data_IF_256146507357
#
_entry.id   IF_256146507357
#
_cell.length_a   1.000
_cell.length_b   1.000
_cell.length_c   1.000
_cell.angle_alpha   90.00
_cell.angle_beta   90.00
_cell.angle_gamma   90.00
#
_symmetry.space_group_name_H-M   'P 1'
#
loop_
_entity.id
_entity.type
_entity.pdbx_description
1 polymer ?
#
# COMPACT_ATOMS: atom_id res chain seq x y z
N UNK A 1 37.50 3.19 -46.03
CA UNK A 1 36.43 2.88 -44.79
C UNK A 1 35.01 3.54 -45.23
N UNK A 2 34.03 3.35 -45.88
CA UNK A 2 32.65 3.69 -45.83
C UNK A 2 32.22 3.57 -44.74
N UNK A 3 32.28 5.23 -43.76
CA UNK A 3 31.02 5.08 -42.51
C UNK A 3 29.53 3.90 -43.41
N UNK A 4 29.69 3.32 -42.74
CA UNK A 4 28.45 2.17 -42.26
C UNK A 4 27.27 2.96 -41.99
N UNK A 5 26.68 3.93 -42.43
CA UNK A 5 25.25 4.32 -41.71
C UNK A 5 24.51 3.54 -41.45
N UNK A 6 23.98 2.94 -40.27
CA UNK A 6 23.90 2.21 -39.39
C UNK A 6 21.79 2.45 -39.56
N UNK A 7 21.89 3.55 -40.41
CA UNK A 7 20.29 4.21 -40.45
C UNK A 7 19.01 3.03 -40.77
N UNK A 8 19.09 1.87 -39.98
CA UNK A 8 18.18 1.15 -40.51
C UNK A 8 16.52 1.34 -40.41
N UNK A 9 16.40 1.80 -39.14
CA UNK A 9 14.74 2.39 -39.65
C UNK A 9 14.72 4.02 -39.79
N UNK A 10 13.46 4.16 -40.11
CA UNK A 10 13.27 5.60 -41.16
C UNK A 10 12.29 6.77 -39.02
N UNK A 11 12.60 7.38 -38.80
CA UNK A 11 12.44 8.06 -37.64
C UNK A 11 10.74 8.36 -37.73
N UNK A 12 10.31 8.61 -38.93
CA UNK A 12 8.79 8.64 -39.05
C UNK A 12 8.20 7.45 -38.83
N UNK A 13 8.70 5.86 -39.48
CA UNK A 13 7.98 4.65 -39.47
C UNK A 13 8.60 3.85 -38.18
N UNK A 14 7.44 4.07 -37.02
CA UNK A 14 7.35 3.48 -36.27
C UNK A 14 6.56 1.94 -36.47
N UNK A 15 5.37 2.29 -37.49
CA UNK A 15 4.90 0.59 -37.29
C UNK A 15 5.24 -0.58 -37.62
N UNK A 16 4.42 -1.33 -36.75
CA UNK A 16 5.16 -2.59 -36.82
C UNK A 16 5.56 -3.71 -38.06
N UNK A 17 4.53 -3.39 -39.14
CA UNK A 17 4.82 -3.43 -40.50
C UNK A 17 5.80 -2.73 -41.39
N UNK A 18 5.99 -1.45 -41.07
CA UNK A 18 7.03 -0.27 -41.82
C UNK A 18 8.37 -0.67 -41.05
N UNK A 19 8.33 -1.30 -39.91
CA UNK A 19 9.41 -1.25 -39.07
C UNK A 19 10.10 -3.01 -39.56
N UNK A 20 9.05 -4.01 -39.95
CA UNK A 20 9.44 -5.35 -40.86
C UNK A 20 9.84 -4.93 -42.23
N UNK A 21 9.36 -3.83 -42.87
CA UNK A 21 9.42 -3.70 -44.36
C UNK A 21 10.89 -2.81 -44.40
N UNK A 22 11.07 -1.84 -43.48
CA UNK A 22 12.20 -1.10 -43.44
C UNK A 22 13.94 -2.39 -42.89
N UNK A 23 13.32 -3.11 -42.16
CA UNK A 23 14.53 -4.27 -41.61
C UNK A 23 14.93 -5.22 -43.11
N UNK A 24 13.98 -5.51 -43.68
CA UNK A 24 13.67 -6.91 -44.98
C UNK A 24 14.23 -5.80 -46.11
N UNK A 25 13.79 -4.78 -46.32
CA UNK A 25 14.80 -3.50 -47.26
C UNK A 25 16.00 -3.47 -47.21
N UNK A 26 16.15 -3.30 -45.86
CA UNK A 26 17.88 -3.08 -45.49
C UNK A 26 18.91 -4.51 -45.66
N UNK A 27 18.22 -5.60 -45.21
CA UNK A 27 18.87 -6.84 -45.82
C UNK A 27 18.65 -7.44 -46.78
N UNK A 28 17.70 -6.86 -48.02
CA UNK A 28 17.61 -7.32 -49.34
C UNK A 28 18.90 -6.20 -50.23
N UNK A 29 19.14 -4.81 -49.33
CA UNK A 29 20.03 -3.89 -50.06
C UNK A 29 22.01 -4.30 -49.43
N UNK A 30 21.56 -4.66 -48.03
CA UNK A 30 22.92 -5.47 -47.78
C UNK A 30 23.28 -6.91 -48.60
N UNK A 31 22.62 -7.48 -49.13
CA UNK A 31 23.11 -8.73 -49.47
C UNK A 31 22.73 -9.02 -51.22
N UNK A 32 22.06 -7.75 -51.79
CA UNK A 32 22.20 -7.80 -53.27
C UNK A 32 21.31 -8.73 -53.72
N UNK A 33 20.29 -9.05 -52.84
CA UNK A 33 19.82 -10.31 -53.93
C UNK A 33 18.41 -10.05 -54.50
N UNK A 34 18.70 -10.25 -55.47
CA UNK A 34 16.74 -10.19 -56.23
C UNK A 34 15.70 -11.07 -55.74
N UNK A 35 15.47 -9.89 -54.84
CA UNK A 35 13.59 -10.18 -54.25
C UNK A 35 13.29 -12.03 -53.76
N UNK A 36 13.75 -13.23 -54.26
CA UNK A 36 13.17 -14.40 -54.20
C UNK A 36 13.60 -15.04 -53.41
N UNK A 37 14.93 -15.07 -52.66
CA UNK A 37 15.34 -15.91 -51.72
C UNK A 37 15.27 -15.15 -50.37
N UNK A 38 14.46 -14.42 -50.36
CA UNK A 38 14.11 -13.50 -48.76
C UNK A 38 12.31 -13.70 -49.03
N UNK A 39 11.89 -15.00 -48.80
CA UNK A 39 10.25 -14.85 -48.86
C UNK A 39 10.01 -14.96 -47.32
N UNK A 40 8.67 -15.10 -46.93
CA UNK A 40 8.01 -14.54 -45.41
C UNK A 40 8.80 -16.01 -44.84
N UNK A 41 8.80 -16.73 -45.00
CA UNK A 41 9.14 -18.16 -44.73
C UNK A 41 10.42 -18.41 -44.45
N UNK A 42 11.62 -17.70 -44.93
CA UNK A 42 13.02 -17.68 -45.54
C UNK A 42 13.28 -17.75 -43.26
N UNK A 43 14.23 -18.59 -42.99
CA UNK A 43 15.03 -18.13 -41.98
C UNK A 43 15.34 -17.48 -41.03
N UNK A 44 15.75 -16.11 -42.47
CA UNK A 44 16.22 -15.04 -42.00
C UNK A 44 15.18 -13.88 -41.90
N UNK A 45 14.16 -14.76 -42.22
CA UNK A 45 12.76 -13.47 -42.34
C UNK A 45 12.21 -13.53 -40.68
N UNK A 46 12.13 -14.99 -40.54
CA UNK A 46 11.58 -15.66 -39.36
C UNK A 46 12.78 -14.91 -38.35
N UNK A 47 14.33 -14.93 -38.03
CA UNK A 47 14.94 -14.35 -36.99
C UNK A 47 14.68 -12.65 -37.22
N UNK A 48 14.57 -12.20 -38.30
CA UNK A 48 13.81 -10.47 -38.52
C UNK A 48 12.45 -10.34 -37.68
N UNK A 49 11.94 -11.41 -37.89
CA UNK A 49 10.15 -11.04 -37.57
C UNK A 49 10.53 -11.31 -35.40
N UNK A 50 11.24 -12.07 -35.07
CA UNK A 50 11.47 -12.56 -34.01
C UNK A 50 12.35 -11.16 -33.28
N UNK A 51 13.30 -10.32 -34.04
CA UNK A 51 13.93 -9.18 -33.74
C UNK A 51 12.83 -8.43 -33.79
N UNK A 52 11.88 -8.08 -34.22
CA UNK A 52 11.33 -6.82 -34.72
C UNK A 52 9.98 -6.75 -33.29
N UNK A 53 9.59 -8.23 -33.66
CA UNK A 53 8.69 -8.32 -31.99
C UNK A 53 9.47 -8.31 -30.65
N UNK A 54 10.77 -8.47 -30.39
CA UNK A 54 11.60 -8.21 -29.54
C UNK A 54 11.48 -6.29 -29.62
N UNK A 55 12.11 -5.91 -30.57
CA UNK A 55 11.95 -4.33 -30.59
C UNK A 55 10.53 -3.36 -30.01
N UNK A 56 9.63 -4.05 -30.95
CA UNK A 56 8.21 -3.64 -30.28
C UNK A 56 7.68 -3.93 -28.92
N UNK A 57 8.10 -4.98 -28.44
CA UNK A 57 8.27 -5.22 -26.75
C UNK A 57 9.04 -4.07 -26.01
N UNK A 58 10.16 -3.90 -26.49
CA UNK A 58 10.96 -2.21 -26.30
C UNK A 58 10.31 -1.45 -25.66
N UNK A 59 9.65 -0.85 -27.40
CA UNK A 59 9.15 0.31 -27.35
C UNK A 59 7.73 0.17 -26.48
N UNK A 60 7.11 -0.71 -26.47
CA UNK A 60 5.60 -0.65 -25.58
C UNK A 60 6.46 -0.67 -24.07
N UNK A 61 7.67 -1.35 -23.29
CA UNK A 61 7.90 -1.05 -22.14
C UNK A 61 8.54 0.54 -21.86
N UNK A 62 8.77 1.16 -22.90
CA UNK A 62 9.61 2.81 -23.13
C UNK A 62 8.27 3.54 -23.21
N UNK A 63 7.48 2.89 -23.56
CA UNK A 63 5.90 4.00 -23.26
C UNK A 63 5.08 4.04 -22.56
N UNK A 64 4.51 2.91 -22.16
CA UNK A 64 4.59 2.47 -20.29
C UNK A 64 4.89 3.17 -19.35
N UNK A 65 6.13 3.26 -19.95
CA UNK A 65 7.08 4.08 -18.67
C UNK A 65 7.16 5.70 -18.83
N UNK A 66 6.86 6.19 -20.09
CA UNK A 66 6.63 7.86 -20.35
C UNK A 66 5.05 7.94 -20.00
N UNK A 67 4.22 7.13 -20.31
CA UNK A 67 3.19 7.58 -19.66
C UNK A 67 2.43 6.99 -18.46
N UNK A 68 3.43 6.56 -17.26
CA UNK A 68 3.42 5.97 -16.45
C UNK A 68 4.18 7.27 -15.30
N UNK A 69 5.16 8.11 -16.26
CA UNK A 69 5.65 8.82 -15.38
C UNK A 69 4.58 10.24 -15.18
N UNK A 70 3.66 10.27 -15.94
CA UNK A 70 3.06 11.35 -15.75
C UNK A 70 1.70 11.48 -15.23
N UNK A 71 1.08 12.07 -14.55
CA UNK A 71 0.08 11.72 -13.43
C UNK A 71 -1.25 11.88 -13.72
N UNK A 72 -1.11 12.64 -14.78
CA UNK A 72 -2.60 12.35 -15.79
C UNK A 72 -2.61 11.52 -16.83
N UNK A 73 -1.49 10.87 -17.09
CA UNK A 73 -1.58 9.68 -18.04
C UNK A 73 -1.74 8.76 -17.66
N UNK A 74 -1.21 7.85 -16.32
CA UNK A 74 -0.93 7.22 -15.75
C UNK A 74 -2.11 6.58 -15.64
N UNK A 75 -1.93 5.17 -15.53
CA UNK A 75 -3.30 3.98 -15.39
C UNK A 75 -2.83 3.04 -14.05
N UNK A 76 -1.72 2.84 -13.82
CA UNK A 76 -1.51 1.41 -12.78
C UNK A 76 -2.03 2.49 -11.87
N UNK A 77 -2.62 2.06 -11.05
CA UNK A 77 -3.15 2.42 -9.34
C UNK A 77 -1.53 2.56 -8.23
N UNK A 78 -0.37 1.79 -8.44
CA UNK A 78 0.75 1.88 -8.22
C UNK A 78 1.54 3.28 -8.40
N UNK A 79 1.99 3.54 -9.79
CA UNK A 79 1.80 5.07 -10.89
C UNK A 79 1.48 6.09 -9.67
N UNK A 80 -0.16 5.82 -9.76
CA UNK A 80 -0.22 7.15 -9.47
C UNK A 80 -0.69 7.67 -7.66
N UNK A 81 -0.28 6.62 -7.45
CA UNK A 81 -0.01 6.71 -5.84
C UNK A 81 1.23 7.36 -5.46
N UNK A 82 2.37 6.84 -5.98
CA UNK A 82 3.66 7.05 -5.62
C UNK A 82 4.08 8.60 -6.59
N UNK A 83 3.24 8.97 -7.07
CA UNK A 83 3.39 10.39 -7.70
C UNK A 83 2.79 11.26 -7.07
N UNK A 84 1.49 10.99 -6.63
CA UNK A 84 0.77 11.57 -5.46
C UNK A 84 1.75 11.97 -4.12
N UNK A 85 2.64 11.05 -3.78
CA UNK A 85 3.46 11.31 -2.88
C UNK A 85 4.17 11.90 -3.06
N UNK A 86 5.35 11.52 -4.22
CA UNK A 86 5.84 12.89 -5.10
C UNK A 86 5.66 14.30 -4.80
N UNK A 87 4.27 14.22 -5.11
CA UNK A 87 3.55 15.70 -5.00
C UNK A 87 3.55 16.32 -3.28
N UNK A 88 3.80 15.23 -2.62
CA UNK A 88 3.24 15.56 -0.78
C UNK A 88 1.96 15.66 -0.58
N UNK A 89 1.40 14.89 -1.42
CA UNK A 89 -0.73 14.30 -1.00
C UNK A 89 -0.29 12.59 -0.44
N UNK A 90 -0.28 11.68 0.85
CA UNK A 90 -0.31 10.71 1.15
C UNK A 90 -1.60 10.38 0.97
N UNK A 91 -1.29 9.09 -0.27
CA UNK A 91 -3.38 8.49 -0.58
C UNK A 91 -3.11 7.83 0.63
N UNK A 92 -4.88 8.17 0.80
CA UNK A 92 -5.52 7.37 2.09
C UNK A 92 -5.54 6.06 1.64
N UNK A 93 -5.60 5.61 2.39
CA UNK A 93 -6.09 4.21 2.74
C UNK A 93 -6.98 3.99 3.02
N UNK A 94 -7.94 2.29 2.57
CA UNK A 94 -9.87 2.16 3.07
C UNK A 94 -9.28 2.51 4.66
N UNK A 95 -11.13 3.31 4.66
CA UNK A 95 -11.38 3.70 6.52
C UNK A 95 -12.02 2.03 6.84
N UNK A 96 -11.76 2.07 7.91
CA UNK A 96 -13.03 0.78 8.44
C UNK A 96 -13.81 1.75 9.14
N UNK A 97 -15.14 0.67 8.89
CA UNK A 97 -16.40 1.06 9.33
C UNK A 97 -16.67 1.77 10.65
N UNK A 98 -16.98 2.53 11.67
CA UNK A 98 -17.23 2.94 12.55
C UNK A 98 -18.26 3.53 13.17
N UNK A 99 -18.39 3.15 14.53
CA UNK A 99 -19.85 3.19 15.14
C UNK A 99 -20.00 3.24 16.54
N UNK A 100 -20.90 3.45 17.41
CA UNK A 100 -21.23 3.43 18.69
C UNK A 100 -22.32 2.32 18.96
N UNK A 101 -22.03 1.27 19.73
CA UNK A 101 -22.98 0.60 19.79
C UNK A 101 -23.65 0.96 21.33
N UNK A 102 -25.05 0.62 21.80
CA UNK A 102 -25.53 1.17 22.97
C UNK A 102 -25.88 -0.38 23.84
N UNK A 103 -25.19 -0.89 24.73
CA UNK A 103 -25.26 -2.33 25.28
C UNK A 103 -26.21 -1.68 26.79
N UNK A 104 -27.48 -2.64 27.13
CA UNK A 104 -28.06 -2.43 28.40
C UNK A 104 -27.65 -3.91 28.35
N UNK A 105 -27.73 -4.15 30.36
CA UNK A 105 -27.52 -5.41 30.98
C UNK A 105 -29.14 -5.80 31.25
N UNK A 106 -29.42 -6.96 31.58
CA UNK A 106 -30.73 -7.51 32.33
C UNK A 106 -30.53 -6.93 34.12
N UNK A 107 -31.03 -6.13 34.66
CA UNK A 107 -30.52 -5.61 36.29
C UNK A 107 -31.62 -6.72 37.26
N UNK A 108 -30.90 -7.77 36.51
CA UNK A 108 -31.05 -9.33 37.83
C UNK A 108 -30.65 -8.69 39.01
N UNK A 109 -31.01 -9.75 40.20
CA UNK A 109 -30.77 -8.78 41.33
C UNK A 109 -29.37 -9.20 42.24
N UNK A 110 -28.94 -10.31 41.17
CA UNK A 110 -27.58 -11.42 41.91
C UNK A 110 -26.21 -10.80 41.46
N UNK A 111 -26.60 -9.53 40.45
CA UNK A 111 -25.00 -8.91 40.31
C UNK A 111 -24.93 -7.41 40.59
N UNK A 112 -26.06 -6.80 41.22
CA UNK A 112 -25.90 -5.46 41.73
C UNK A 112 -24.99 -4.86 43.14
N UNK A 113 -24.09 -4.07 42.40
CA UNK A 113 -23.04 -3.60 43.03
C UNK A 113 -21.68 -4.70 42.42
N UNK A 114 -21.49 -4.94 41.50
CA UNK A 114 -20.43 -5.99 40.87
C UNK A 114 -20.05 -5.07 39.67
N UNK A 115 -18.87 -5.09 39.54
CA UNK A 115 -18.00 -4.29 38.20
C UNK A 115 -17.50 -5.34 37.31
N UNK A 116 -18.23 -5.10 36.63
CA UNK A 116 -18.00 -5.81 34.79
C UNK A 116 -17.27 -5.07 34.52
N UNK A 117 -16.02 -6.11 34.01
CA UNK A 117 -14.73 -5.50 33.32
C UNK A 117 -14.66 -5.73 31.54
N UNK A 118 -14.89 -4.74 30.80
CA UNK A 118 -14.85 -5.37 29.49
C UNK A 118 -13.52 -4.80 29.04
N UNK A 119 -12.81 -5.92 28.45
CA UNK A 119 -11.03 -5.61 27.75
C UNK A 119 -11.17 -4.82 26.72
N UNK A 120 -10.19 -3.89 26.09
CA UNK A 120 -9.98 -3.16 25.17
C UNK A 120 -9.89 -4.03 23.82
N UNK A 121 -10.48 -4.23 22.22
CA UNK A 121 -9.78 -5.12 21.60
C UNK A 121 -11.15 -6.29 22.00
N UNK A 122 -11.60 -5.84 22.43
CA UNK A 122 -13.26 -7.40 22.61
C UNK A 122 -13.67 -7.52 21.32
N UNK A 123 -13.82 -8.47 20.91
CA UNK A 123 -14.96 -9.15 19.30
C UNK A 123 -16.00 -8.93 19.41
N UNK A 124 -16.42 -8.44 18.17
CA UNK A 124 -18.16 -7.96 18.36
C UNK A 124 -18.52 -8.46 17.20
N UNK A 125 -19.41 -9.65 17.01
CA UNK A 125 -19.64 -10.29 15.53
C UNK A 125 -21.25 -9.75 15.45
N UNK A 126 -21.07 -9.11 14.41
CA UNK A 126 -22.11 -9.03 13.47
C UNK A 126 -23.24 -9.79 12.70
N UNK A 127 -24.17 -9.86 12.90
CA UNK A 127 -24.74 -11.06 12.39
C UNK A 127 -25.47 -10.57 11.13
N UNK A 128 -25.90 -9.37 10.73
CA UNK A 128 -26.23 -9.17 9.20
C UNK A 128 -25.21 -9.13 8.35
N UNK A 129 -24.33 -8.88 8.81
CA UNK A 129 -23.06 -9.14 7.87
C UNK A 129 -21.96 -9.93 8.02
N UNK A 130 -21.73 -10.65 9.30
CA UNK A 130 -21.18 -11.91 9.64
C UNK A 130 -19.89 -11.47 9.63
N UNK A 131 -19.52 -10.49 9.78
CA UNK A 131 -18.23 -9.48 9.90
C UNK A 131 -17.59 -9.15 11.46
N UNK A 132 -16.55 -9.21 11.64
CA UNK A 132 -16.23 -9.05 13.21
C UNK A 132 -15.55 -7.25 13.60
N UNK A 133 -16.45 -6.69 14.54
CA UNK A 133 -15.97 -5.77 14.96
C UNK A 133 -15.08 -5.80 16.07
N UNK A 134 -14.33 -4.71 16.25
CA UNK A 134 -13.40 -4.48 17.84
C UNK A 134 -13.92 -3.53 18.76
N UNK A 135 -14.46 -3.71 19.94
CA UNK A 135 -14.68 -2.55 20.66
C UNK A 135 -13.10 -1.87 21.17
N UNK A 136 -12.97 -0.22 20.72
CA UNK A 136 -12.08 0.42 21.09
C UNK A 136 -12.01 1.40 22.56
N UNK A 137 -11.17 1.05 23.48
CA UNK A 137 -11.22 1.96 24.49
C UNK A 137 -10.29 2.37 24.64
N UNK A 138 -10.15 4.06 25.14
CA UNK A 138 -8.84 4.53 25.51
C UNK A 138 -8.21 4.29 26.52
N UNK A 139 -8.72 3.42 27.56
CA UNK A 139 -7.55 2.77 28.29
C UNK A 139 -7.91 1.06 28.13
N UNK A 140 -7.52 0.35 29.20
CA UNK A 140 -7.23 -1.04 28.39
C UNK A 140 -8.23 -1.95 28.63
N UNK A 141 -9.09 -0.99 29.75
CA UNK A 141 -10.54 -2.03 29.93
C UNK A 141 -11.30 -0.94 30.63
N UNK A 142 -12.34 -1.05 30.37
CA UNK A 142 -13.61 -0.34 30.30
C UNK A 142 -14.44 -1.14 31.70
N UNK A 143 -14.36 -0.02 32.49
CA UNK A 143 -15.03 -0.71 33.90
C UNK A 143 -16.32 -0.13 33.94
N UNK A 144 -17.57 -1.20 34.19
CA UNK A 144 -19.14 -1.12 34.07
C UNK A 144 -19.44 -1.27 35.95
N UNK A 145 -20.15 -0.33 36.68
CA UNK A 145 -20.78 -0.76 37.83
C UNK A 145 -22.12 -0.78 37.55
N UNK A 146 -22.57 -2.44 37.53
CA UNK A 146 -24.31 -2.77 38.05
C UNK A 146 -24.94 -2.18 39.03
N UNK A 147 -25.97 -1.28 38.38
CA UNK A 147 -27.15 -1.00 39.21
C UNK A 147 -26.89 0.33 39.66
N UNK A 148 -25.75 1.18 38.56
CA UNK A 148 -26.25 2.89 38.81
C UNK A 148 -27.42 3.06 38.12
N UNK A 149 -28.07 4.20 38.17
CA UNK A 149 -29.66 4.95 37.04
C UNK A 149 -29.21 5.20 36.36
N UNK A 150 -29.43 4.19 34.87
CA UNK A 150 -29.49 4.94 33.48
C UNK A 150 -28.34 4.27 32.83
N UNK A 151 -28.00 2.55 32.78
CA UNK A 151 -26.60 2.33 32.41
C UNK A 151 -26.86 2.27 30.76
N UNK A 152 -27.12 2.92 30.34
CA UNK A 152 -26.25 2.83 28.34
C UNK A 152 -25.14 2.58 28.24
N UNK A 153 -24.26 1.53 28.04
CA UNK A 153 -22.64 1.56 27.97
C UNK A 153 -22.64 1.71 27.05
N UNK A 154 -22.14 2.91 26.64
CA UNK A 154 -21.44 3.22 25.26
C UNK A 154 -20.41 2.73 24.61
N UNK A 155 -20.24 1.81 23.86
CA UNK A 155 -19.20 1.63 23.38
C UNK A 155 -18.85 1.48 22.09
N UNK A 156 -17.21 2.53 22.04
CA UNK A 156 -17.23 2.64 20.37
C UNK A 156 -16.38 0.91 19.64
N UNK A 157 -17.06 0.93 18.70
CA UNK A 157 -16.44 -0.10 17.69
C UNK A 157 -15.90 0.13 16.39
N UNK A 158 -14.93 -0.53 15.71
CA UNK A 158 -14.22 -0.23 14.77
C UNK A 158 -14.32 -1.51 13.50
N UNK A 159 -14.54 -1.38 12.81
CA UNK A 159 -14.58 -2.80 11.76
C UNK A 159 -12.96 -4.08 11.51
N UNK A 160 -12.89 -4.85 11.49
CA UNK A 160 -11.65 -5.25 11.40
C UNK A 160 -11.40 -6.45 12.52
N UNK A 161 -9.78 -6.63 12.09
CA UNK A 161 -8.97 -7.74 13.32
C UNK A 161 -7.77 -6.55 13.29
N UNK A 162 -7.40 -6.30 14.67
CA UNK A 162 -5.53 -6.07 14.69
C UNK A 162 -4.59 -7.22 14.32
N UNK A 163 -3.63 -6.65 13.52
CA UNK A 163 -2.82 -7.12 13.71
C UNK A 163 -1.25 -6.62 14.17
N UNK A 164 -0.59 -7.38 14.31
CA UNK A 164 0.76 -6.86 15.03
C UNK A 164 2.01 -7.26 13.40
N UNK A 165 3.03 -6.42 13.47
CA UNK A 165 4.15 -6.81 12.87
C UNK A 165 5.15 -6.30 13.75
N UNK A 166 6.60 -6.95 13.55
CA UNK A 166 7.73 -6.88 14.43
C UNK A 166 8.98 -6.75 13.36
N UNK A 167 9.71 -5.69 13.63
CA UNK A 167 11.30 -5.53 12.78
C UNK A 167 11.98 -4.65 14.28
N UNK A 168 13.20 -5.02 13.90
CA UNK A 168 14.27 -5.20 14.80
C UNK A 168 14.96 -4.12 14.02
N UNK A 169 15.32 -2.79 15.14
CA UNK A 169 15.87 -1.81 15.08
C UNK A 169 17.75 -1.70 14.34
N UNK A 170 17.99 -0.79 13.47
CA UNK A 170 19.60 -1.42 12.94
C UNK A 170 20.14 -0.56 13.29
N UNK A 171 19.69 0.64 13.93
CA UNK A 171 20.88 1.84 14.67
C UNK A 171 21.10 2.81 13.78
N UNK A 172 20.44 2.69 12.00
CA UNK A 172 21.29 3.77 11.41
C UNK A 172 20.10 5.03 11.59
N UNK A 173 20.61 6.02 11.23
CA UNK A 173 19.56 6.97 11.15
C UNK A 173 18.86 7.00 9.51
N UNK A 174 17.71 7.49 9.51
CA UNK A 174 16.53 7.44 8.80
C UNK A 174 16.34 5.60 8.57
N UNK A 175 16.44 5.18 8.75
CA UNK A 175 16.30 3.27 8.95
C UNK A 175 14.14 3.41 8.61
N UNK A 176 13.90 2.55 7.60
CA UNK A 176 12.77 2.53 7.22
C UNK A 176 12.51 0.98 7.32
N UNK A 177 10.97 1.12 7.51
CA UNK A 177 10.82 -0.69 7.54
C UNK A 177 9.23 -0.65 6.78
N UNK A 178 9.17 -1.51 5.87
CA UNK A 178 8.05 -1.48 4.77
C UNK A 178 7.33 -2.93 5.88
N UNK A 179 6.02 -3.04 6.19
CA UNK A 179 4.90 -3.51 6.89
C UNK A 179 3.99 -4.11 6.06
N UNK A 180 4.55 -5.15 5.59
CA UNK A 180 3.92 -5.45 3.40
C UNK A 180 2.31 -6.07 4.61
N UNK A 181 1.62 -6.01 4.10
CA UNK A 181 0.54 -6.77 4.01
C UNK A 181 -0.48 -8.22 2.81
N UNK A 182 -0.88 -8.73 2.96
CA UNK A 182 -0.99 -9.79 2.22
C UNK A 182 -2.33 -8.98 1.26
N UNK A 183 -2.52 -9.60 -0.45
CA UNK A 183 -2.49 -8.44 -1.18
C UNK A 183 -4.26 -8.44 -0.89
N UNK A 184 -4.96 -8.83 -0.18
CA UNK A 184 -6.69 -8.72 -0.48
C UNK A 184 -6.71 -8.15 1.47
N UNK A 185 -6.32 -7.66 2.31
CA UNK A 185 -6.08 -7.23 3.23
C UNK A 185 -6.09 -5.21 3.19
N UNK A 186 -7.14 -4.58 3.49
CA UNK A 186 -7.30 -3.20 3.60
C UNK A 186 -6.63 -2.91 4.97
N UNK A 187 -5.53 -2.41 5.21
CA UNK A 187 -5.26 -1.50 6.28
C UNK A 187 -6.13 -0.58 6.57
N UNK A 188 -6.44 0.13 8.01
CA UNK A 188 -7.41 1.39 8.40
C UNK A 188 -6.00 2.19 7.87
N UNK A 189 -6.57 3.59 7.52
CA UNK A 189 -5.66 4.91 7.30
C UNK A 189 -5.69 5.20 8.91
N UNK A 190 -6.44 5.13 9.72
CA UNK A 190 -6.22 6.32 11.05
C UNK A 190 -5.83 5.35 12.01
N UNK A 191 -6.43 3.96 12.19
CA UNK A 191 -5.84 3.22 13.79
C UNK A 191 -4.73 2.70 12.61
N UNK A 192 -3.63 3.43 13.38
CA UNK A 192 -2.46 2.42 13.27
C UNK A 192 -1.22 3.54 14.48
N UNK A 193 -0.57 2.44 15.31
CA UNK A 193 -0.03 2.89 15.85
C UNK A 193 1.70 2.05 16.41
N UNK A 194 2.32 2.61 16.49
CA UNK A 194 3.80 2.18 16.12
C UNK A 194 4.78 2.35 17.76
N UNK A 195 4.94 1.14 17.92
CA UNK A 195 6.03 0.59 19.27
C UNK A 195 7.29 0.38 19.10
N UNK A 196 8.07 1.23 20.35
CA UNK A 196 10.01 1.07 20.11
C UNK A 196 10.02 0.89 21.55
N UNK A 197 10.36 -0.62 22.05
CA UNK A 197 10.28 -1.15 22.86
C UNK A 197 9.57 -1.24 23.86
N UNK A 198 7.89 -1.26 22.97
CA UNK A 198 7.09 -0.88 24.01
C UNK A 198 6.40 0.33 24.40
N UNK A 199 7.32 1.33 24.02
CA UNK A 199 6.86 2.92 24.21
C UNK A 199 6.31 3.03 22.72
N UNK A 200 5.01 3.58 22.77
CA UNK A 200 4.44 4.70 21.52
C UNK A 200 4.64 5.46 21.58
N UNK A 201 5.44 5.46 19.66
CA UNK A 201 6.08 7.14 19.45
C UNK A 201 5.04 7.63 18.84
N UNK A 202 4.98 9.41 18.61
CA UNK A 202 4.15 9.66 17.97
C UNK A 202 4.06 9.82 16.18
N UNK A 203 3.22 9.26 15.73
CA UNK A 203 2.97 9.88 14.20
C UNK A 203 3.09 11.12 13.76
N UNK A 204 4.24 11.91 13.05
CA UNK A 204 3.85 12.77 12.14
C UNK A 204 4.00 12.54 10.68
N UNK A 205 4.01 14.01 9.81
CA UNK A 205 3.69 13.81 8.68
C UNK A 205 4.77 14.35 7.92
N UNK A 206 6.00 14.76 8.68
CA UNK A 206 6.50 14.85 7.92
C UNK A 206 8.46 15.14 8.89
N UNK A 207 9.26 14.33 8.15
CA UNK A 207 10.61 14.88 9.48
C UNK A 207 11.31 15.89 9.97
N UNK A 208 10.69 17.41 9.31
CA UNK A 208 10.77 18.83 9.74
C UNK A 208 9.81 19.02 11.13
N UNK A 209 8.97 17.94 11.25
CA UNK A 209 7.98 18.25 12.51
C UNK A 209 8.48 17.53 13.74
N UNK A 210 9.86 17.22 13.64
CA UNK A 210 10.14 16.29 14.85
C UNK A 210 11.39 17.13 15.32
N UNK A 211 11.18 17.45 16.64
CA UNK A 211 12.57 17.91 17.37
C UNK A 211 14.00 17.23 17.52
N UNK A 212 14.58 17.63 18.19
CA UNK A 212 16.22 16.66 18.69
C UNK A 212 15.56 15.61 19.54
N UNK A 213 16.28 14.28 19.17
CA UNK A 213 16.07 13.18 19.70
C UNK A 213 14.47 13.09 19.92
N UNK A 214 13.27 13.45 19.46
CA UNK A 214 11.99 13.54 19.27
C UNK A 214 11.73 11.92 19.61
N UNK A 215 11.04 11.34 20.00
CA UNK A 215 10.27 9.96 20.24
C UNK A 215 8.82 10.24 19.01
N UNK A 216 8.82 10.56 17.59
CA UNK A 216 8.27 10.49 16.59
C UNK A 216 8.45 9.39 15.50
N UNK A 217 7.97 8.75 15.08
CA UNK A 217 8.00 8.73 13.48
C UNK A 217 7.08 8.52 12.36
N UNK A 218 7.55 8.98 11.05
CA UNK A 218 6.49 8.91 9.79
C UNK A 218 5.56 7.94 9.46
N UNK A 219 4.80 8.07 8.51
CA UNK A 219 3.89 6.81 8.40
C UNK A 219 3.35 7.25 7.44
N UNK A 220 3.57 6.83 6.46
CA UNK A 220 3.08 6.34 4.78
C UNK A 220 2.66 5.24 4.37
N UNK A 221 1.54 5.76 3.39
CA UNK A 221 1.50 4.56 2.48
C UNK A 221 1.99 3.66 1.59
N UNK A 222 2.46 2.86 1.51
CA UNK A 222 3.44 1.97 0.92
C UNK A 222 3.16 2.33 -0.32
N UNK A 223 3.46 2.21 -1.72
CA UNK A 223 3.32 2.17 -2.96
C UNK A 223 3.53 0.67 -3.23
N UNK A 224 4.02 -0.29 -2.40
CA UNK A 224 3.97 -1.48 -2.39
C UNK A 224 3.09 -2.58 -1.92
N UNK A 225 2.25 -1.88 -1.07
CA UNK A 225 1.24 -2.18 -0.06
C UNK A 225 1.42 -2.49 0.89
N UNK A 226 0.63 -2.36 1.87
CA UNK A 226 0.99 -2.41 3.70
C UNK A 226 1.20 -0.95 4.32
N UNK A 227 2.49 -0.92 4.78
CA UNK A 227 2.39 0.97 5.35
C UNK A 227 4.63 0.62 5.27
N UNK A 228 4.36 2.19 5.05
CA UNK A 228 6.24 2.46 5.14
C UNK A 228 6.26 3.36 6.55
N UNK A 229 7.22 2.77 7.62
CA UNK A 229 7.38 3.46 8.58
C UNK A 229 8.60 4.12 8.60
N UNK A 230 9.11 5.23 8.56
CA UNK A 230 10.19 5.87 8.69
C UNK A 230 10.70 6.88 10.07
N UNK A 231 12.01 6.50 10.28
CA UNK A 231 12.43 7.08 11.72
C UNK A 231 13.69 8.19 11.33
N UNK A 232 14.12 8.78 12.44
CA UNK A 232 14.84 10.27 12.46
C UNK A 232 15.89 10.03 12.24
N UNK A 233 16.62 11.05 11.95
CA UNK A 233 18.24 11.48 11.83
C UNK A 233 18.86 11.55 13.27
N UNK A 234 18.34 11.76 14.47
CA UNK A 234 19.02 12.20 15.79
C UNK A 234 19.00 14.02 15.60
N UNK A 235 19.21 13.76 14.69
CA UNK A 235 18.97 15.77 14.59
C UNK A 235 17.21 16.27 14.59
N UNK A 236 17.01 15.35 13.66
CA UNK A 236 15.13 15.09 13.58
C UNK A 236 14.64 14.39 13.88
N UNK A 237 14.08 14.38 15.31
CA UNK A 237 13.51 12.90 15.27
C UNK A 237 14.59 11.88 15.91
N UNK A 238 14.52 10.94 17.21
CA UNK A 238 15.02 9.91 17.27
C UNK A 238 15.05 8.63 16.74
N UNK A 239 16.61 7.99 16.59
CA UNK A 239 17.04 6.84 15.57
C UNK A 239 16.53 5.68 16.89
N UNK A 240 15.69 4.99 16.40
CA UNK A 240 15.69 3.58 17.21
C UNK A 240 17.01 2.89 17.25
N UNK A 241 17.62 2.42 18.73
CA UNK A 241 18.66 1.98 19.02
C UNK A 241 18.92 0.34 18.65
N UNK A 242 19.92 -0.05 18.17
CA UNK A 242 20.29 -1.29 17.17
C UNK A 242 19.48 -2.24 18.33
N UNK A 243 18.78 -3.13 18.15
CA UNK A 243 18.14 -4.00 18.29
C UNK A 243 17.31 -3.61 19.09
N UNK A 244 16.52 -2.38 19.26
CA UNK A 244 15.17 -2.43 19.70
C UNK A 244 13.69 -2.97 18.68
N UNK A 245 13.24 -3.78 19.69
CA UNK A 245 11.68 -4.00 19.31
C UNK A 245 11.09 -2.84 18.55
N UNK A 246 10.59 -2.89 17.15
CA UNK A 246 9.76 -2.05 16.62
C UNK A 246 8.42 -2.76 16.18
N UNK A 247 7.51 -2.54 16.86
CA UNK A 247 6.16 -3.02 16.98
C UNK A 247 4.90 -2.20 15.68
N UNK A 248 5.20 -2.73 15.31
CA UNK A 248 3.61 -1.81 14.40
C UNK A 248 2.26 -2.25 14.27
N UNK A 249 1.35 -2.07 15.26
CA UNK A 249 -0.53 -2.57 15.44
C UNK A 249 -1.32 -1.48 14.68
N UNK A 250 -1.74 -2.68 13.47
CA UNK A 250 -3.02 -1.39 12.56
C UNK A 250 -3.77 -2.82 12.60
N UNK A 251 -5.19 -2.07 12.34
CA UNK A 251 -6.46 -2.77 11.93
C UNK A 251 -6.03 -3.15 10.50
N UNK A 252 -7.11 -4.57 9.99
CA UNK A 252 -6.91 -4.61 8.77
C UNK A 252 -8.52 -4.46 8.72
N UNK A 253 -9.36 -3.73 8.19
CA UNK A 253 -10.81 -4.36 7.66
C UNK A 253 -11.13 -4.44 6.49
N UNK A 254 -12.39 -4.72 5.98
CA UNK A 254 -12.92 -4.82 4.73
C UNK A 254 -13.79 -3.35 3.64
N UNK A 255 -13.07 -2.79 4.61
CA UNK A 255 -13.83 -1.44 3.62
C UNK A 255 -15.18 -1.00 4.06
N UNK A 256 -15.84 -1.26 2.83
CA UNK A 256 -17.43 -0.54 1.98
C UNK A 256 -18.12 -1.36 2.72
N UNK A 257 -17.78 -3.52 2.88
CA UNK A 257 -18.52 -4.45 2.81
C UNK A 257 -18.69 -3.97 4.47
N UNK A 258 -17.98 -3.55 5.94
CA UNK A 258 -17.90 -3.29 6.72
C UNK A 258 -19.49 -1.99 7.27
N UNK A 259 -19.84 -1.77 6.35
CA UNK A 259 -21.00 -0.38 6.61
C UNK A 259 -22.09 -1.66 6.80
N UNK A 260 -22.70 -1.18 7.76
CA UNK A 260 -24.30 -1.71 8.35
C UNK A 260 -25.51 -0.61 7.64
N UNK A 261 -26.01 -1.04 6.70
CA UNK A 261 -27.25 -0.71 5.82
C UNK A 261 -28.75 -0.68 6.69
N UNK A 262 -29.66 0.42 7.22
CA UNK A 262 -30.53 -0.18 8.34
C UNK A 262 -31.57 -0.85 7.33
N UNK A 263 -31.65 -1.59 5.86
CA UNK A 263 -32.16 -1.68 5.05
C UNK A 263 -32.73 -3.37 5.08
N UNK A 264 -31.68 -3.94 6.03
CA UNK A 264 -32.27 -5.06 6.61
C UNK A 264 -32.62 -5.96 7.65
#
# INVERSE_FOLDING_TARGET
>A
MAKLDFKIFKTNRIGLSQMYDDAMNYVKDVYNANGQEFSMASPFAQIINVLVNLGRMILFYIETSVTELNIETAYQARSIKGLSELTGHNPSRGIAARGTLYMTYNMDSDYIGETIFIKNYSKIKNSANGLTYLAIFPTNVLQVTVGAYDSKIEIPIIQGEIKYQQGTGTGEALQSFNFANKTDNIVDNFFLNVYVNGKRWKSVDSILDMTYEQEACIVKTSVNGGIDVFFGTGNNGKIPVVGSTILCEYIVCQGSSGNINSEN
#
